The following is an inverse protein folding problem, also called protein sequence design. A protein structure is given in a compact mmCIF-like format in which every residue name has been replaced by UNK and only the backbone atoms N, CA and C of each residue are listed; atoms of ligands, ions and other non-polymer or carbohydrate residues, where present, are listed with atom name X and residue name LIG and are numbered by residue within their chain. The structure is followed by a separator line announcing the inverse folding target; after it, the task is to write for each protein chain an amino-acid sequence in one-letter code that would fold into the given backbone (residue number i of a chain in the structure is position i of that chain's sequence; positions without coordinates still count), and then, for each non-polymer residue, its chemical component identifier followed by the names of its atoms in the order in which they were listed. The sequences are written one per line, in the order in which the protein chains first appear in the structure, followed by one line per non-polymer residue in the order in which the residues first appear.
data_IF_402534201461
#
_entry.id   IF_402534201461
#
_cell.length_a   1.000
_cell.length_b   1.000
_cell.length_c   1.000
_cell.angle_alpha   90.00
_cell.angle_beta   90.00
_cell.angle_gamma   90.00
#
_symmetry.space_group_name_H-M   'P 1'
#
loop_
_entity.id
_entity.type
_entity.pdbx_description
1 polymer ?
#
# COMPACT_ATOMS: atom_id res chain seq x y z
N UNK A 1 -69.96 26.48 2.65
CA UNK A 1 -69.43 28.02 2.98
C UNK A 1 -67.89 27.40 2.32
N UNK A 2 -67.60 27.77 1.61
CA UNK A 2 -67.48 29.01 0.61
C UNK A 2 -66.45 29.93 0.97
N UNK A 3 -65.60 30.42 0.02
CA UNK A 3 -64.63 31.48 -0.12
C UNK A 3 -63.42 32.34 0.48
N UNK A 4 -62.81 32.54 -0.40
CA UNK A 4 -61.54 33.49 -0.74
C UNK A 4 -60.26 32.97 0.37
N UNK A 5 -59.25 32.96 -0.87
CA UNK A 5 -59.11 33.68 -2.25
C UNK A 5 -57.55 33.82 -2.49
N UNK A 6 -57.50 33.91 -3.93
CA UNK A 6 -56.35 34.17 -4.67
C UNK A 6 -55.72 35.46 -4.38
N UNK A 7 -54.48 35.28 -4.57
CA UNK A 7 -53.55 36.31 -5.12
C UNK A 7 -52.20 35.54 -6.04
N UNK A 8 -52.23 35.48 -7.26
CA UNK A 8 -52.09 36.75 -8.67
C UNK A 8 -50.69 37.42 -8.34
N UNK A 9 -49.64 37.31 -9.29
CA UNK A 9 -49.36 36.90 -10.81
C UNK A 9 -48.23 37.53 -10.80
N UNK A 10 -47.48 37.58 -11.83
CA UNK A 10 -46.30 37.75 -12.89
C UNK A 10 -45.38 38.25 -12.58
N UNK A 11 -43.86 37.76 -13.17
CA UNK A 11 -43.05 38.45 -13.99
C UNK A 11 -42.52 36.78 -14.21
N UNK A 12 -42.53 36.99 -16.04
CA UNK A 12 -42.22 36.99 -16.86
C UNK A 12 -41.05 37.24 -16.99
N UNK A 13 -40.26 36.37 -17.49
CA UNK A 13 -39.87 36.70 -19.25
C UNK A 13 -38.40 37.71 -19.31
N UNK A 14 -37.70 37.65 -19.31
CA UNK A 14 -36.56 38.44 -19.72
C UNK A 14 -35.17 37.78 -20.67
N UNK A 15 -35.86 37.80 -22.14
CA UNK A 15 -35.34 36.83 -23.47
C UNK A 15 -34.07 37.68 -23.93
N UNK A 16 -33.04 37.05 -24.14
CA UNK A 16 -31.93 37.40 -25.41
C UNK A 16 -31.49 38.64 -25.33
N UNK A 17 -29.44 38.39 -25.52
CA UNK A 17 -28.90 38.22 -26.35
C UNK A 17 -27.35 37.84 -26.20
N UNK A 18 -27.03 37.56 -27.07
CA UNK A 18 -25.56 36.38 -27.39
C UNK A 18 -24.89 37.79 -27.66
N UNK A 19 -23.53 37.53 -27.51
CA UNK A 19 -22.21 37.93 -28.01
C UNK A 19 -21.55 36.92 -28.69
N UNK A 20 -21.43 36.74 -30.10
CA UNK A 20 -20.42 37.41 -30.89
C UNK A 20 -19.64 36.41 -31.10
N UNK A 21 -19.43 35.51 -31.80
CA UNK A 21 -18.80 34.35 -33.00
C UNK A 21 -17.88 35.88 -33.69
N UNK A 22 -16.66 35.77 -34.01
CA UNK A 22 -16.23 36.23 -34.98
C UNK A 22 -14.59 35.70 -35.29
N UNK A 23 -14.65 35.30 -36.36
CA UNK A 23 -13.40 34.77 -37.25
C UNK A 23 -14.06 34.47 -39.14
N UNK A 24 -12.83 34.44 -39.91
CA UNK A 24 -11.71 35.07 -40.41
C UNK A 24 -11.74 35.66 -41.32
N UNK A 25 -11.01 36.60 -41.42
CA UNK A 25 -10.28 37.33 -42.79
C UNK A 25 -9.02 37.77 -43.24
N UNK A 26 -8.35 37.39 -44.37
CA UNK A 26 -7.08 36.95 -44.48
C UNK A 26 -5.73 38.06 -45.18
N UNK A 27 -4.74 37.56 -45.20
CA UNK A 27 -3.38 37.93 -45.78
C UNK A 27 -2.67 39.00 -44.77
N UNK A 28 -1.29 38.95 -44.96
CA UNK A 28 -0.80 38.16 -45.80
C UNK A 28 1.13 37.88 -45.59
N UNK A 29 1.75 37.41 -46.38
CA UNK A 29 2.94 36.35 -46.23
C UNK A 29 4.51 37.17 -46.03
N UNK A 30 4.93 36.40 -45.53
CA UNK A 30 6.36 36.26 -45.63
C UNK A 30 7.06 37.28 -43.86
N UNK A 31 8.20 36.24 -42.96
CA UNK A 31 9.23 36.17 -43.18
C UNK A 31 9.48 34.76 -41.78
N UNK A 32 10.11 33.95 -42.55
CA UNK A 32 11.09 33.14 -42.20
C UNK A 32 12.55 33.34 -41.77
N UNK A 33 12.44 33.52 -39.96
CA UNK A 33 14.39 33.56 -39.71
C UNK A 33 13.76 32.81 -38.37
N UNK A 34 14.96 32.05 -38.32
CA UNK A 34 15.26 30.95 -37.19
C UNK A 34 15.19 31.49 -35.91
N UNK A 35 14.38 30.89 -34.70
CA UNK A 35 15.03 30.70 -33.68
C UNK A 35 14.82 29.00 -33.12
N UNK A 36 16.07 28.05 -33.66
CA UNK A 36 16.55 27.59 -32.95
C UNK A 36 16.07 27.14 -31.68
N UNK A 37 15.59 27.17 -31.16
CA UNK A 37 14.86 26.42 -29.55
C UNK A 37 15.99 25.31 -29.09
N UNK A 38 17.14 25.46 -29.11
CA UNK A 38 17.94 24.45 -28.19
C UNK A 38 17.34 23.81 -26.62
N UNK A 39 16.96 22.99 -26.82
CA UNK A 39 16.25 22.30 -25.44
C UNK A 39 17.50 22.56 -24.89
N UNK A 40 17.71 22.58 -23.92
CA UNK A 40 18.69 22.88 -22.74
C UNK A 40 19.21 21.25 -22.78
N UNK A 41 20.40 21.07 -23.23
CA UNK A 41 21.49 19.86 -22.75
C UNK A 41 21.18 19.52 -21.31
N UNK A 42 21.00 20.30 -20.35
CA UNK A 42 20.82 20.40 -18.72
C UNK A 42 19.44 19.92 -18.00
N UNK A 43 18.29 19.78 -19.27
CA UNK A 43 17.19 19.18 -18.58
C UNK A 43 17.04 17.70 -18.22
N UNK A 44 17.50 16.66 -18.84
CA UNK A 44 17.68 15.35 -18.05
C UNK A 44 18.39 15.67 -16.54
N UNK A 45 19.43 16.06 -16.57
CA UNK A 45 20.80 16.26 -15.18
C UNK A 45 19.72 16.97 -14.70
N UNK A 46 18.96 18.28 -14.67
CA UNK A 46 17.90 18.74 -13.49
C UNK A 46 17.23 17.85 -13.38
N UNK A 47 16.29 17.11 -13.87
CA UNK A 47 14.54 16.31 -13.69
C UNK A 47 15.58 15.03 -12.64
N UNK A 48 16.75 14.67 -13.04
CA UNK A 48 17.18 13.30 -12.39
C UNK A 48 17.94 14.14 -10.82
N UNK A 49 18.29 14.94 -11.12
CA UNK A 49 18.88 15.85 -9.38
C UNK A 49 17.72 16.36 -8.87
N UNK A 50 16.34 16.58 -9.30
CA UNK A 50 15.35 16.72 -8.45
C UNK A 50 14.82 15.49 -7.90
N UNK A 51 14.46 14.28 -8.80
CA UNK A 51 14.26 13.30 -8.31
C UNK A 51 14.97 12.63 -7.33
N UNK A 52 16.14 12.93 -7.60
CA UNK A 52 16.92 12.35 -6.42
C UNK A 52 17.03 12.88 -4.88
N UNK A 53 17.21 14.37 -5.04
CA UNK A 53 17.09 14.89 -3.73
C UNK A 53 15.59 14.65 -3.08
N UNK A 54 14.57 14.19 -3.91
CA UNK A 54 13.20 14.11 -3.05
C UNK A 54 13.53 12.63 -2.78
N UNK A 55 13.94 11.52 -3.33
CA UNK A 55 14.26 10.49 -3.02
C UNK A 55 15.06 10.28 -1.54
N UNK A 56 15.77 11.50 -1.35
CA UNK A 56 16.32 10.96 -0.18
C UNK A 56 15.98 11.70 0.63
N UNK A 57 15.05 12.95 0.23
CA UNK A 57 14.03 13.34 1.42
C UNK A 57 13.51 12.24 2.23
N UNK A 58 12.98 11.56 1.24
CA UNK A 58 11.47 10.67 1.41
C UNK A 58 12.52 9.38 2.54
N UNK A 59 13.70 9.21 1.85
CA UNK A 59 14.32 8.00 2.80
C UNK A 59 14.49 8.72 4.31
N UNK A 60 14.88 9.71 4.52
CA UNK A 60 15.34 10.45 5.37
C UNK A 60 14.33 10.28 6.49
N UNK A 61 12.87 10.92 5.83
CA UNK A 61 12.12 10.93 6.79
C UNK A 61 11.44 9.54 7.21
N UNK A 62 11.60 8.49 6.27
CA UNK A 62 11.35 7.45 7.09
C UNK A 62 12.39 7.00 8.14
N UNK A 63 13.85 6.92 7.68
CA UNK A 63 14.67 6.76 8.87
C UNK A 63 14.60 7.26 10.04
N UNK A 64 14.11 8.72 9.91
CA UNK A 64 13.29 9.48 11.20
C UNK A 64 12.27 8.67 11.91
N UNK A 65 11.18 8.48 11.44
CA UNK A 65 10.04 8.19 11.34
C UNK A 65 10.16 6.64 12.24
N UNK A 66 11.14 5.97 11.66
CA UNK A 66 11.58 4.65 12.19
C UNK A 66 12.06 4.48 13.57
N UNK A 67 13.20 5.30 13.15
CA UNK A 67 13.94 5.40 14.60
C UNK A 67 13.24 5.47 15.60
N UNK A 68 12.25 6.60 15.51
CA UNK A 68 11.79 7.57 16.67
C UNK A 68 10.69 6.18 17.05
N UNK A 69 10.16 5.70 16.59
CA UNK A 69 9.23 4.45 16.91
C UNK A 69 9.91 3.39 17.54
N UNK A 70 10.73 3.32 17.17
CA UNK A 70 11.86 1.93 17.30
C UNK A 70 12.33 2.07 18.84
N UNK A 71 13.07 3.42 18.78
CA UNK A 71 13.83 4.16 20.21
C UNK A 71 12.59 3.82 21.10
N UNK A 72 11.21 4.57 20.46
CA UNK A 72 9.80 4.58 22.01
C UNK A 72 9.92 3.05 22.41
N UNK A 73 9.62 2.34 21.58
CA UNK A 73 9.27 1.28 22.16
C UNK A 73 10.32 0.40 22.77
N UNK A 74 11.25 0.56 22.30
CA UNK A 74 12.87 -0.09 23.18
C UNK A 74 13.02 0.70 24.66
N UNK A 75 12.49 1.70 24.78
CA UNK A 75 12.01 2.43 26.30
C UNK A 75 10.78 1.88 26.81
N UNK A 76 10.15 1.32 26.41
CA UNK A 76 8.58 0.57 26.89
C UNK A 76 9.17 -1.09 28.10
N UNK A 77 9.22 -1.12 28.77
CA UNK A 77 9.81 -2.51 29.89
C UNK A 77 9.54 -3.57 29.26
N UNK A 78 10.59 -4.47 28.98
CA UNK A 78 10.09 -5.80 28.37
C UNK A 78 8.87 -6.75 29.01
N UNK A 79 8.34 -7.12 28.38
CA UNK A 79 6.74 -7.97 29.11
C UNK A 79 7.54 -9.33 29.58
N UNK A 80 8.42 -9.71 29.29
CA UNK A 80 9.17 -10.42 29.57
C UNK A 80 10.61 -10.62 29.04
N UNK A 81 11.96 -10.97 29.53
CA UNK A 81 13.30 -11.24 29.01
C UNK A 81 13.07 -12.01 27.79
N UNK A 82 11.99 -12.47 27.22
CA UNK A 82 11.91 -13.19 25.83
C UNK A 82 10.97 -12.50 24.97
N UNK A 83 9.73 -12.08 25.29
CA UNK A 83 9.02 -10.98 24.24
C UNK A 83 9.19 -9.56 25.03
N UNK A 84 9.88 -9.15 23.51
CA UNK A 84 9.37 -7.11 23.56
C UNK A 84 8.53 -7.24 22.62
N UNK A 85 7.41 -6.43 22.24
CA UNK A 85 6.37 -5.86 21.34
C UNK A 85 6.98 -4.67 20.86
N UNK A 86 7.42 -5.17 19.35
CA UNK A 86 8.18 -3.97 18.68
C UNK A 86 7.03 -3.66 17.63
N UNK A 87 6.43 -1.96 17.74
CA UNK A 87 5.34 -1.66 16.22
C UNK A 87 5.82 -1.31 15.43
N UNK A 88 7.41 -1.01 15.68
CA UNK A 88 8.78 -0.63 14.52
C UNK A 88 8.46 -1.64 13.27
N UNK A 89 8.48 -3.31 13.54
CA UNK A 89 8.22 -4.11 12.67
C UNK A 89 7.65 -4.00 11.52
N UNK A 90 6.47 -3.21 11.69
CA UNK A 90 5.19 -2.77 10.83
C UNK A 90 5.39 -1.47 9.74
N UNK A 91 6.10 -0.97 10.43
CA UNK A 91 6.83 0.36 9.60
C UNK A 91 7.74 0.16 8.46
N UNK A 92 9.31 -0.34 8.27
CA UNK A 92 9.94 -0.88 7.71
C UNK A 92 9.28 -1.72 6.20
N UNK A 93 8.10 -2.39 6.22
CA UNK A 93 7.34 -3.15 4.97
C UNK A 93 6.15 -2.37 4.47
N UNK A 94 5.97 -1.62 5.49
CA UNK A 94 4.89 -0.39 5.06
C UNK A 94 5.11 0.40 4.08
N UNK A 95 6.29 1.20 4.69
CA UNK A 95 6.95 2.13 4.27
C UNK A 95 7.91 1.82 2.92
N UNK A 96 8.53 0.81 2.89
CA UNK A 96 8.98 -0.14 1.45
C UNK A 96 7.85 -0.29 0.72
N UNK A 97 6.64 -0.86 0.85
CA UNK A 97 5.77 -1.03 -0.30
C UNK A 97 5.64 0.16 -0.89
N UNK A 98 4.91 1.45 0.12
CA UNK A 98 4.52 2.50 -0.26
C UNK A 98 5.70 3.64 -0.76
N UNK A 99 6.97 3.61 -0.49
CA UNK A 99 7.47 4.53 -0.52
C UNK A 99 9.11 4.28 -1.66
N UNK A 100 8.95 2.89 -1.65
CA UNK A 100 10.23 2.01 -2.27
C UNK A 100 11.48 2.03 -1.87
N UNK A 101 12.49 1.59 -2.81
CA UNK A 101 13.57 2.02 -2.44
C UNK A 101 13.77 2.89 -0.87
N UNK A 102 14.14 4.51 -1.29
CA UNK A 102 13.86 5.32 -0.30
C UNK A 102 12.93 4.62 1.05
N UNK A 103 12.09 4.00 1.55
CA UNK A 103 11.54 3.50 2.72
C UNK A 103 12.13 2.74 3.34
N UNK A 104 12.48 1.27 1.79
CA UNK A 104 13.40 0.20 2.62
C UNK A 104 15.06 0.38 3.06
N UNK A 105 15.34 1.61 2.28
CA UNK A 105 17.04 1.85 2.91
C UNK A 105 16.64 2.62 3.80
N UNK A 106 15.68 3.81 4.28
CA UNK A 106 15.86 4.37 5.55
C UNK A 106 15.32 3.87 6.21
N UNK A 107 14.14 2.82 6.41
CA UNK A 107 14.41 2.41 7.69
C UNK A 107 15.03 0.65 8.00
N UNK A 108 15.54 0.41 6.77
CA UNK A 108 17.24 -0.62 6.95
C UNK A 108 18.13 0.05 7.95
N UNK A 109 18.37 1.61 7.45
CA UNK A 109 19.69 2.44 8.08
C UNK A 109 19.19 3.04 9.18
N UNK A 110 17.81 3.05 10.08
CA UNK A 110 17.56 3.26 11.10
C UNK A 110 17.55 1.84 12.50
N UNK A 111 17.13 0.98 11.80
CA UNK A 111 17.67 -0.67 12.29
C UNK A 111 18.84 -0.65 12.46
N UNK A 112 19.49 -0.54 11.52
CA UNK A 112 21.33 -0.78 11.98
C UNK A 112 21.73 0.30 13.04
N UNK A 113 21.48 2.07 12.66
CA UNK A 113 21.84 2.81 14.01
C UNK A 113 21.26 2.41 15.41
N UNK A 114 20.19 1.99 15.69
CA UNK A 114 19.84 1.09 16.42
C UNK A 114 20.36 0.01 16.71
N UNK A 115 20.87 -1.43 16.42
CA UNK A 115 21.61 -2.10 16.73
C UNK A 115 22.74 -1.67 16.75
N UNK A 116 23.59 -0.65 16.32
CA UNK A 116 24.69 -0.33 16.96
C UNK A 116 24.82 0.51 18.26
N UNK A 117 23.88 1.14 18.57
CA UNK A 117 23.49 1.50 19.68
C UNK A 117 23.83 0.72 21.00
N UNK A 118 22.97 -0.20 20.55
CA UNK A 118 22.11 -1.28 21.49
C UNK A 118 22.56 -2.38 21.41
N UNK A 119 23.15 -3.13 20.75
CA UNK A 119 23.16 -4.54 20.38
C UNK A 119 24.78 -5.32 20.90
N UNK A 120 25.35 -4.44 20.64
CA UNK A 120 27.01 -4.95 21.10
C UNK A 120 27.93 -5.81 19.98
N UNK A 121 26.92 -5.60 18.60
CA UNK A 121 26.91 -6.83 17.71
C UNK A 121 28.27 -6.46 17.32
N UNK A 122 28.40 -7.25 16.68
CA UNK A 122 29.98 -8.04 15.64
C UNK A 122 29.86 -7.29 14.25
N UNK A 123 30.63 -6.67 13.47
CA UNK A 123 30.66 -5.66 12.36
C UNK A 123 30.00 -6.92 11.10
N UNK A 124 30.31 -8.15 11.23
CA UNK A 124 29.44 -9.20 10.70
C UNK A 124 27.90 -9.44 10.73
N UNK A 125 27.53 -9.33 12.14
CA UNK A 125 26.10 -9.71 12.73
C UNK A 125 25.46 -8.17 12.38
N UNK A 126 26.34 -6.76 12.35
CA UNK A 126 25.60 -6.06 11.64
C UNK A 126 24.81 -5.79 10.41
N UNK A 127 26.16 -6.48 9.78
CA UNK A 127 25.94 -6.34 8.58
C UNK A 127 24.65 -6.88 7.86
N UNK A 128 24.56 -8.56 8.70
CA UNK A 128 23.70 -9.40 8.34
C UNK A 128 22.69 -9.00 8.77
N UNK A 129 21.95 -8.77 9.91
CA UNK A 129 20.87 -7.80 10.26
C UNK A 129 20.48 -6.98 9.14
N UNK A 130 21.67 -5.73 8.77
CA UNK A 130 21.09 -5.08 7.99
C UNK A 130 20.27 -5.66 6.49
N UNK A 131 21.01 -6.37 6.45
CA UNK A 131 20.99 -7.30 5.04
C UNK A 131 19.26 -7.72 4.92
N UNK A 132 19.27 -8.49 6.30
CA UNK A 132 17.71 -8.96 6.69
C UNK A 132 16.65 -7.83 6.73
N UNK A 133 17.27 -6.86 7.01
CA UNK A 133 16.14 -5.70 7.06
C UNK A 133 15.32 -5.00 5.71
N UNK A 134 16.38 -5.19 5.28
CA UNK A 134 16.16 -4.41 3.51
C UNK A 134 15.55 -5.72 2.72
N UNK A 135 15.42 -7.13 3.04
CA UNK A 135 14.80 -8.10 2.60
C UNK A 135 13.46 -7.48 2.92
N UNK A 136 13.09 -7.76 4.88
CA UNK A 136 11.72 -7.45 4.98
C UNK A 136 11.35 -6.59 4.61
N UNK A 137 11.71 -5.33 4.38
CA UNK A 137 11.61 -3.67 3.86
C UNK A 137 10.82 -3.77 2.57
N UNK A 138 11.67 -5.10 2.04
CA UNK A 138 11.57 -4.97 0.59
C UNK A 138 10.18 -5.87 -0.22
N UNK A 139 10.59 -7.07 0.77
CA UNK A 139 9.57 -8.63 -0.15
C UNK A 139 8.36 -7.74 0.15
N UNK A 140 7.21 -7.78 0.56
CA UNK A 140 5.73 -6.60 0.38
C UNK A 140 5.86 -6.29 -0.77
N UNK A 141 6.29 -5.33 -1.32
CA UNK A 141 6.85 -4.14 -2.14
C UNK A 141 7.07 -4.91 -3.77
N UNK A 142 7.79 -5.88 -3.70
CA UNK A 142 8.32 -7.06 -4.99
C UNK A 142 7.22 -7.78 -5.32
N UNK A 143 6.47 -8.57 -4.24
CA UNK A 143 5.66 -9.44 -4.52
C UNK A 143 3.87 -8.73 -4.86
N UNK A 144 4.25 -7.50 -3.70
CA UNK A 144 2.35 -6.73 -4.41
C UNK A 144 2.75 -6.22 -5.41
N UNK A 145 3.52 -5.76 -6.72
CA UNK A 145 3.48 -5.42 -7.87
C UNK A 145 4.03 -6.23 -8.70
N UNK A 146 4.41 -7.54 -8.22
CA UNK A 146 5.03 -8.68 -9.54
C UNK A 146 3.17 -8.96 -9.43
N UNK A 147 2.29 -9.47 -8.36
CA UNK A 147 0.53 -9.74 -8.65
C UNK A 147 -0.16 -8.53 -9.00
N UNK A 148 -0.30 -7.44 -8.90
CA UNK A 148 -0.80 -6.64 -9.43
C UNK A 148 -0.15 -5.92 -10.95
N UNK A 149 0.74 -6.33 -10.98
CA UNK A 149 1.05 -6.02 -12.64
C UNK A 149 0.34 -6.04 -13.75
N UNK A 150 -0.32 -6.64 -13.99
CA UNK A 150 -1.23 -6.53 -15.37
C UNK A 150 -3.01 -5.41 -14.28
N UNK A 151 -2.77 -5.27 -13.41
CA UNK A 151 -4.10 -4.54 -12.78
C UNK A 151 -4.42 -3.17 -12.99
N UNK A 152 -5.20 -3.30 -13.45
CA UNK A 152 -5.95 -1.57 -13.65
C UNK A 152 -6.08 -0.46 -12.54
N UNK A 153 -5.33 -1.20 -11.44
CA UNK A 153 -5.11 -0.52 -10.01
C UNK A 153 -4.19 -1.03 -9.37
N UNK A 154 -2.56 -1.02 -9.77
CA UNK A 154 -1.67 -2.19 -9.00
C UNK A 154 -1.10 -1.19 -8.22
N UNK A 155 -1.85 0.08 -7.49
CA UNK A 155 -1.06 0.73 -6.03
C UNK A 155 -1.57 0.07 -4.85
N UNK A 156 -0.32 -0.25 -3.57
CA UNK A 156 -0.94 -0.42 -2.56
C UNK A 156 -2.25 -0.02 -1.91
N UNK A 157 -3.08 -0.67 -1.95
CA UNK A 157 -4.67 0.17 -1.02
C UNK A 157 -5.46 -0.99 -1.21
N UNK A 158 -6.46 -0.92 -0.12
CA UNK A 158 -7.89 -1.78 0.16
C UNK A 158 -8.70 -1.27 -0.69
N UNK A 159 -8.45 -1.25 -2.16
CA UNK A 159 -9.97 -0.87 -2.65
C UNK A 159 -10.86 -2.00 -3.40
N UNK A 160 -10.42 -3.37 -2.08
CA UNK A 160 -10.91 -4.99 -3.17
C UNK A 160 -10.45 -6.06 -1.82
N UNK A 161 -11.19 -6.60 -1.12
CA UNK A 161 -11.40 -7.91 -0.69
C UNK A 161 -10.29 -8.37 -0.96
N UNK A 162 -10.10 -9.10 -2.40
CA UNK A 162 -8.48 -9.61 -2.67
C UNK A 162 -7.26 -8.57 -2.92
N UNK A 163 -7.24 -7.52 -2.51
CA UNK A 163 -6.02 -6.76 -2.51
C UNK A 163 -5.33 -6.87 -0.63
N UNK A 164 -6.60 -6.78 0.17
CA UNK A 164 -6.62 -6.66 1.79
C UNK A 164 -5.85 -7.95 1.91
N UNK A 165 -6.48 -9.31 1.13
CA UNK A 165 -6.51 -10.57 1.50
C UNK A 165 -4.72 -10.75 0.97
N UNK A 166 -4.33 -10.07 0.05
CA UNK A 166 -2.98 -10.60 -0.45
C UNK A 166 -2.20 -9.41 0.32
N UNK A 167 -2.74 -8.43 0.82
CA UNK A 167 -1.18 -7.87 2.31
C UNK A 167 -1.76 -8.65 3.44
N UNK A 168 -2.57 -9.38 3.74
CA UNK A 168 -2.31 -10.05 5.00
C UNK A 168 -1.89 -11.41 4.43
N UNK A 169 -1.40 -11.64 3.39
CA UNK A 169 -0.59 -12.87 3.13
C UNK A 169 0.43 -13.11 3.13
N UNK A 170 0.58 -11.69 2.03
CA UNK A 170 1.97 -10.95 2.49
C UNK A 170 3.05 -10.49 4.09
N UNK A 171 1.85 -10.02 5.04
CA UNK A 171 2.03 -10.29 6.51
C UNK A 171 3.06 -11.60 6.90
N UNK A 172 2.20 -12.07 6.54
CA UNK A 172 2.20 -14.19 7.21
C UNK A 172 4.17 -14.48 6.40
N UNK A 173 4.07 -14.20 4.87
CA UNK A 173 4.52 -14.55 4.24
C UNK A 173 6.02 -14.08 4.61
N UNK A 174 5.82 -12.70 4.74
CA UNK A 174 7.23 -11.76 5.01
C UNK A 174 8.23 -11.96 6.51
N UNK A 175 7.11 -12.17 7.08
CA UNK A 175 7.27 -12.69 8.95
C UNK A 175 8.22 -14.09 8.69
N UNK A 176 7.27 -14.84 8.04
CA UNK A 176 8.38 -16.13 8.35
C UNK A 176 9.40 -16.41 7.24
N UNK A 177 9.19 -15.18 5.84
CA UNK A 177 11.06 -15.30 5.42
C UNK A 177 12.14 -14.71 6.40
N UNK A 178 11.70 -13.46 7.07
CA UNK A 178 12.33 -12.34 7.82
C UNK A 178 13.11 -13.69 9.11
N UNK A 179 12.39 -13.98 9.88
CA UNK A 179 12.23 -15.17 10.71
C UNK A 179 12.89 -15.86 10.28
N UNK A 180 12.67 -16.75 9.58
CA UNK A 180 13.84 -17.93 8.97
C UNK A 180 15.24 -17.26 8.55
N UNK A 181 15.27 -16.29 7.92
CA UNK A 181 16.44 -15.82 7.63
C UNK A 181 17.09 -15.60 8.55
N UNK A 182 17.02 -14.92 9.81
CA UNK A 182 17.36 -14.97 10.74
C UNK A 182 18.05 -15.71 11.80
N UNK A 183 17.03 -17.32 11.77
CA UNK A 183 17.20 -18.11 12.28
C UNK A 183 18.80 -19.09 11.37
N UNK A 184 18.52 -19.04 10.30
CA UNK A 184 19.83 -19.42 9.77
C UNK A 184 20.78 -18.88 10.04
N UNK A 185 21.17 -17.08 10.22
CA UNK A 185 21.72 -16.59 10.42
C UNK A 185 22.98 -16.55 11.47
N UNK A 186 21.75 -16.28 12.52
CA UNK A 186 22.34 -16.94 13.58
C UNK A 186 22.65 -18.14 14.02
N UNK A 187 22.25 -19.08 13.49
CA UNK A 187 22.48 -20.55 13.65
C UNK A 187 22.26 -21.17 14.89
N UNK A 188 20.69 -20.78 15.57
CA UNK A 188 20.40 -20.81 16.32
C UNK A 188 19.62 -22.33 16.69
N UNK A 189 19.86 -22.79 18.10
CA UNK A 189 19.55 -24.22 18.38
C UNK A 189 18.23 -24.33 18.65
N UNK A 190 17.37 -26.19 18.16
CA UNK A 190 16.53 -25.80 17.87
C UNK A 190 15.57 -25.38 19.10
N UNK A 191 16.41 -25.36 20.94
CA UNK A 191 15.29 -24.67 21.83
C UNK A 191 14.89 -23.34 21.78
N UNK A 192 15.50 -22.27 20.94
CA UNK A 192 15.09 -21.31 20.31
C UNK A 192 14.18 -20.98 19.41
N UNK A 193 13.29 -22.20 19.22
CA UNK A 193 11.81 -22.43 18.60
C UNK A 193 11.09 -21.36 19.06
N UNK A 194 10.77 -21.55 20.43
CA UNK A 194 10.01 -20.89 20.67
C UNK A 194 9.86 -19.39 20.48
N UNK A 195 11.37 -18.36 20.67
CA UNK A 195 11.74 -16.99 20.89
C UNK A 195 11.42 -16.55 19.33
N UNK A 196 11.86 -17.82 18.31
CA UNK A 196 11.63 -17.38 17.02
C UNK A 196 10.08 -17.15 16.36
N UNK A 197 9.46 -18.63 17.06
CA UNK A 197 7.79 -18.38 16.68
C UNK A 197 7.26 -16.74 17.36
N UNK A 198 7.58 -16.32 18.38
CA UNK A 198 7.34 -15.09 19.03
C UNK A 198 7.33 -13.86 18.30
N UNK A 199 8.58 -13.96 17.78
CA UNK A 199 8.98 -13.36 16.87
C UNK A 199 8.23 -12.96 15.63
N UNK A 200 8.25 -14.56 14.73
CA UNK A 200 7.37 -14.50 13.71
C UNK A 200 5.95 -13.44 14.03
N UNK A 201 5.10 -14.33 15.03
CA UNK A 201 4.36 -13.67 15.70
C UNK A 201 3.71 -11.92 15.86
N UNK A 202 4.49 -11.58 16.24
CA UNK A 202 5.21 -9.97 16.63
C UNK A 202 4.63 -9.45 15.15
N UNK A 203 5.92 -10.06 14.21
CA UNK A 203 6.03 -9.40 13.25
C UNK A 203 4.41 -9.21 12.21
N UNK A 204 3.54 -10.80 12.55
CA UNK A 204 2.44 -10.54 11.83
C UNK A 204 1.59 -9.40 12.37
N UNK A 205 1.67 -9.77 13.49
CA UNK A 205 0.12 -8.69 14.16
C UNK A 205 0.95 -7.00 14.30
N UNK A 206 1.95 -6.59 14.25
CA UNK A 206 2.45 -5.12 13.98
C UNK A 206 1.92 -4.77 12.40
N UNK A 207 2.18 -5.78 11.59
CA UNK A 207 1.80 -5.38 10.30
C UNK A 207 0.27 -5.79 10.22
N UNK A 208 -0.32 -6.44 10.69
CA UNK A 208 -1.78 -6.30 10.85
C UNK A 208 -2.63 -5.00 11.83
N UNK A 209 -1.91 -4.99 12.60
CA UNK A 209 -2.57 -3.74 13.90
C UNK A 209 -2.05 -2.26 13.65
N UNK A 210 -1.02 -2.15 13.31
CA UNK A 210 -0.23 -0.87 12.98
C UNK A 210 0.14 -0.71 11.31
N UNK A 211 0.43 -1.56 11.03
CA UNK A 211 0.98 -2.30 9.10
C UNK A 211 -0.65 -1.33 8.39
N UNK A 212 -1.78 -2.18 8.48
CA UNK A 212 -3.35 -1.88 7.35
C UNK A 212 -3.48 -0.20 8.10
N UNK A 213 -3.89 0.09 9.21
CA UNK A 213 -4.22 1.79 9.37
C UNK A 213 -2.90 2.32 8.91
N UNK A 214 -1.34 1.94 8.99
CA UNK A 214 -0.65 2.59 8.75
C UNK A 214 -0.69 3.17 6.95
N UNK A 215 -0.50 2.03 6.24
CA UNK A 215 -0.67 1.88 4.75
C UNK A 215 -2.09 3.01 4.37
N UNK A 216 -3.37 2.68 5.31
CA UNK A 216 -4.46 3.41 4.95
C UNK A 216 -4.51 4.78 5.05
N UNK A 217 -3.77 5.24 6.26
CA UNK A 217 -3.18 6.90 6.02
C UNK A 217 -2.62 7.46 4.91
N UNK A 218 -1.54 6.40 4.37
CA UNK A 218 -0.66 6.96 3.52
C UNK A 218 -1.48 6.85 1.83
N UNK A 219 -2.32 6.07 1.88
CA UNK A 219 -2.99 5.87 0.94
C UNK A 219 -4.36 7.09 0.84
N UNK A 220 -4.35 7.59 1.93
CA UNK A 220 -5.10 8.91 2.19
C UNK A 220 -4.63 10.23 2.23
N UNK A 221 -3.47 9.95 2.43
CA UNK A 221 -2.60 11.33 2.63
C UNK A 221 -1.95 12.04 0.90
N UNK A 222 -1.94 13.29 0.64
CA UNK A 222 -1.06 13.55 -0.22
C UNK A 222 0.05 12.76 -0.87
N UNK A 223 1.04 12.12 -0.35
CA UNK A 223 1.56 11.50 -0.96
C UNK A 223 1.70 10.57 -2.04
N UNK A 224 2.48 10.28 -2.76
CA UNK A 224 2.33 9.24 -3.71
C UNK A 224 3.02 8.34 -3.51
N UNK A 225 2.26 7.30 -4.02
CA UNK A 225 3.53 5.97 -3.70
C UNK A 225 4.55 5.95 -4.87
N UNK A 226 5.87 5.31 -4.41
CA UNK A 226 6.09 5.19 -5.72
C UNK A 226 6.73 3.88 -6.22
N UNK A 227 5.98 3.73 -7.78
CA UNK A 227 5.72 2.80 -8.27
C UNK A 227 7.53 2.35 -9.20
N UNK A 228 7.29 1.28 -9.22
CA UNK A 228 8.46 0.44 -10.19
C UNK A 228 8.48 0.74 -11.41
N UNK A 229 9.43 1.11 -12.50
CA UNK A 229 9.65 1.78 -13.30
C UNK A 229 8.14 0.94 -14.43
N UNK A 230 7.92 -0.05 -14.53
CA UNK A 230 7.49 -0.94 -15.76
C UNK A 230 5.84 -0.83 -15.10
N UNK A 231 5.56 0.26 -13.98
CA UNK A 231 3.74 0.07 -14.18
C UNK A 231 3.76 1.79 -14.45
N UNK A 232 3.09 1.49 -15.79
CA UNK A 232 2.47 2.84 -16.35
C UNK A 232 0.88 3.63 -15.88
N UNK A 233 0.58 3.14 -15.13
CA UNK A 233 -0.44 3.34 -14.36
C UNK A 233 -0.31 4.28 -13.83
N UNK A 234 -0.82 6.19 -14.16
CA UNK A 234 -1.37 6.76 -13.00
C UNK A 234 -1.69 6.72 -12.20
N UNK A 235 -0.89 6.80 -10.50
CA UNK A 235 -1.53 6.96 -9.53
C UNK A 235 -2.89 8.13 -9.71
N UNK A 236 -3.43 8.05 -9.07
CA UNK A 236 -5.26 8.60 -8.64
C UNK A 236 -4.91 8.24 -7.25
N UNK A 237 -5.45 9.87 -6.47
CA UNK A 237 -5.52 9.02 -5.19
C UNK A 237 -7.21 9.54 -5.04
N UNK A 238 -7.68 9.15 -4.19
CA UNK A 238 -9.00 8.39 -3.81
C UNK A 238 -9.19 9.40 -2.14
N UNK A 239 -9.96 10.47 -2.31
CA UNK A 239 -10.58 10.63 -1.09
C UNK A 239 -11.44 9.99 -0.18
N UNK A 240 -12.52 9.09 -1.03
CA UNK A 240 -13.53 8.49 0.25
C UNK A 240 -13.49 7.03 0.44
N UNK A 241 -13.25 6.92 1.23
CA UNK A 241 -13.44 5.37 1.55
C UNK A 241 -14.68 4.62 1.44
N UNK A 242 -14.31 3.50 0.40
CA UNK A 242 -15.11 2.03 -0.12
C UNK A 242 -15.49 1.41 1.66
N UNK A 243 -16.44 0.72 1.08
CA UNK A 243 -16.99 -0.23 1.88
C UNK A 243 -16.17 -1.16 2.34
N UNK A 244 -15.19 -1.88 1.77
CA UNK A 244 -14.16 -2.81 2.08
C UNK A 244 -13.04 -1.98 3.04
N UNK A 245 -12.90 -1.01 2.89
CA UNK A 245 -11.66 -0.52 3.59
C UNK A 245 -12.27 0.57 5.02
N UNK A 246 -13.86 0.66 4.91
CA UNK A 246 -14.30 1.56 6.48
C UNK A 246 -14.39 -0.06 6.95
N UNK A 247 -14.91 -0.96 6.47
CA UNK A 247 -14.87 -2.15 7.41
C UNK A 247 -13.89 -3.08 7.80
N UNK A 248 -13.04 -2.96 7.28
CA UNK A 248 -11.37 -3.48 6.95
C UNK A 248 -10.83 -2.05 8.54
N UNK A 249 -10.64 -1.32 7.99
CA UNK A 249 -9.74 -0.30 9.46
C UNK A 249 -10.92 0.11 10.28
N UNK A 250 -12.66 -0.26 10.44
CA UNK A 250 -13.84 -0.09 12.01
C UNK A 250 -12.89 -1.54 11.99
N UNK A 251 -13.15 -2.78 12.02
CA UNK A 251 -12.76 -3.93 12.52
C UNK A 251 -11.16 -4.10 13.36
N UNK A 252 -9.98 -3.53 12.61
CA UNK A 252 -9.03 -3.18 13.18
C UNK A 252 -8.83 -2.55 14.49
N UNK A 253 -9.61 -1.36 14.22
CA UNK A 253 -9.71 -0.17 15.42
C UNK A 253 -10.38 -1.36 16.15
N UNK A 254 -11.57 -1.74 15.99
CA UNK A 254 -12.72 -2.38 17.23
C UNK A 254 -11.82 -3.34 18.06
N UNK A 255 -11.01 -4.69 16.96
CA UNK A 255 -10.32 -5.43 17.46
C UNK A 255 -9.21 -4.93 18.49
N UNK A 256 -7.99 -3.93 18.18
CA UNK A 256 -7.31 -3.11 18.68
C UNK A 256 -7.67 -2.36 19.98
N UNK A 257 -9.02 -1.57 20.06
CA UNK A 257 -9.46 -1.34 21.63
C UNK A 257 -10.21 -2.62 22.58
N UNK A 258 -10.72 -3.16 21.83
CA UNK A 258 -11.12 -4.50 22.37
C UNK A 258 -10.03 -5.22 23.76
N UNK A 259 -8.67 -5.51 22.57
CA UNK A 259 -7.61 -5.75 23.25
C UNK A 259 -6.84 -4.96 23.85
N UNK A 260 -6.70 -4.00 24.27
CA UNK A 260 -6.54 -2.95 24.76
C UNK A 260 -7.54 -2.95 26.37
N UNK A 261 -8.62 -3.07 25.99
CA UNK A 261 -9.95 -3.07 27.13
C UNK A 261 -9.39 -4.19 27.85
N UNK A 262 -9.48 -5.46 27.29
CA UNK A 262 -9.29 -6.79 28.12
C UNK A 262 -7.59 -6.36 29.11
N UNK A 263 -6.66 -5.71 27.91
CA UNK A 263 -4.97 -5.86 28.80
C UNK A 263 -5.55 -5.01 29.86
N UNK A 264 -6.02 -3.94 30.19
CA UNK A 264 -6.40 -3.11 31.10
C UNK A 264 -7.53 -3.39 32.22
N UNK A 265 -8.42 -4.18 31.72
CA UNK A 265 -9.49 -4.95 33.01
C UNK A 265 -8.40 -6.49 33.35
N UNK A 266 -7.60 -6.81 33.06
CA UNK A 266 -6.76 -7.69 33.59
C UNK A 266 -5.22 -7.42 34.22
N UNK A 267 -5.01 -6.21 33.69
CA UNK A 267 -4.30 -4.91 34.78
C UNK A 267 -4.73 -5.03 36.19
N UNK A 268 -6.15 -4.55 35.73
CA UNK A 268 -6.69 -4.02 37.11
C UNK A 268 -7.08 -5.33 38.02
N UNK A 269 -7.64 -6.04 37.47
CA UNK A 269 -7.97 -7.30 38.34
C UNK A 269 -6.99 -8.30 38.86
N UNK A 270 -6.09 -8.30 37.91
CA UNK A 270 -4.69 -9.24 38.34
C UNK A 270 -3.59 -8.74 39.18
N UNK A 271 -3.43 -7.45 39.49
CA UNK A 271 -3.31 -6.47 40.40
C UNK A 271 -2.52 -6.90 41.61
N UNK A 272 -1.68 -8.40 41.73
CA UNK A 272 -1.70 -8.67 43.13
C UNK A 272 -0.17 -9.58 42.43
N UNK A 273 -0.65 -10.51 41.34
CA UNK A 273 1.01 -11.62 41.52
C UNK A 273 1.68 -11.69 39.99
N UNK A 274 3.31 -11.78 39.73
CA UNK A 274 3.81 -11.44 38.61
C UNK A 274 3.59 -12.78 37.73
N UNK A 275 3.07 -14.02 38.10
CA UNK A 275 2.58 -14.82 37.70
C UNK A 275 1.09 -14.99 36.77
N UNK A 276 0.51 -13.78 37.38
CA UNK A 276 -0.56 -13.49 37.00
C UNK A 276 -0.44 -12.57 35.52
N UNK A 277 0.80 -11.84 35.38
CA UNK A 277 0.60 -11.26 34.14
C UNK A 277 1.34 -12.00 33.35
N UNK A 278 2.24 -12.96 33.24
CA UNK A 278 2.45 -13.96 31.92
C UNK A 278 1.60 -14.72 31.87
N UNK A 279 0.29 -15.09 32.45
CA UNK A 279 -0.79 -15.60 32.32
C UNK A 279 -1.84 -14.41 30.90
N UNK A 280 -1.54 -13.38 31.60
CA UNK A 280 -2.39 -12.31 30.39
C UNK A 280 -1.59 -12.36 29.05
N UNK A 281 -0.55 -12.17 29.28
CA UNK A 281 0.21 -11.95 27.61
C UNK A 281 -0.33 -13.10 26.77
N UNK A 282 0.41 -14.25 27.45
CA UNK A 282 -0.46 -15.53 27.15
C UNK A 282 -1.52 -15.66 26.28
N UNK A 283 -2.50 -14.88 27.23
CA UNK A 283 -4.25 -15.21 27.16
C UNK A 283 -4.22 -14.23 26.02
N UNK A 284 -4.14 -12.92 25.98
CA UNK A 284 -3.58 -12.37 24.72
C UNK A 284 -3.33 -12.25 23.83
N UNK A 285 -1.83 -13.38 23.61
CA UNK A 285 -1.30 -14.24 22.53
C UNK A 285 -2.32 -15.31 21.69
N UNK A 286 -2.66 -15.71 22.51
CA UNK A 286 -3.82 -16.83 22.55
C UNK A 286 -5.41 -16.16 21.76
N UNK A 287 -5.76 -15.26 22.39
CA UNK A 287 -6.69 -14.90 21.97
C UNK A 287 -6.85 -14.80 20.34
N UNK A 288 -5.75 -13.45 20.50
CA UNK A 288 -4.94 -12.89 19.23
C UNK A 288 -5.20 -13.92 17.68
N UNK A 289 -4.65 -15.07 18.74
CA UNK A 289 -4.31 -16.34 17.44
C UNK A 289 -5.60 -16.79 17.08
N UNK A 290 -6.59 -17.30 18.19
CA UNK A 290 -8.02 -17.45 17.91
C UNK A 290 -8.38 -16.82 17.06
N UNK A 291 -8.75 -15.35 17.42
CA UNK A 291 -9.34 -14.74 16.18
C UNK A 291 -8.62 -14.63 14.94
N UNK A 292 -7.67 -14.29 15.10
CA UNK A 292 -6.97 -14.82 13.51
C UNK A 292 -7.41 -15.67 12.69
N UNK A 293 -7.33 -17.05 13.64
CA UNK A 293 -7.50 -18.49 13.25
C UNK A 293 -9.13 -18.52 12.56
N UNK A 294 -9.90 -17.88 13.58
CA UNK A 294 -11.77 -18.31 13.57
C UNK A 294 -12.18 -17.46 11.71
N UNK A 295 -11.24 -16.18 11.66
CA UNK A 295 -11.84 -15.48 10.35
C UNK A 295 -11.16 -15.39 9.22
N UNK A 296 -9.54 -16.27 9.65
CA UNK A 296 -9.28 -16.32 8.09
C UNK A 296 -9.84 -17.28 7.10
N UNK A 297 -10.64 -18.57 7.48
CA UNK A 297 -11.15 -19.38 6.29
C UNK A 297 -12.55 -18.74 5.73
N UNK A 298 -12.88 -18.17 6.50
CA UNK A 298 -14.18 -17.14 6.01
C UNK A 298 -14.15 -16.16 4.75
N UNK A 299 -13.05 -15.67 4.30
CA UNK A 299 -12.66 -14.93 3.47
C UNK A 299 -11.89 -15.22 1.94
N UNK A 300 -11.19 -16.13 2.09
CA UNK A 300 -10.22 -16.88 1.11
C UNK A 300 -11.32 -18.02 0.29
N UNK A 301 -12.74 -17.02 -0.35
CA UNK A 301 -13.14 -18.02 -1.70
C UNK A 301 -11.78 -17.14 -3.00
N UNK A 302 -11.07 -18.07 -3.38
CA UNK A 302 -10.00 -18.21 -3.93
C UNK A 302 -10.75 -17.94 -5.56
N UNK A 303 -11.16 -16.85 -6.13
CA UNK A 303 -12.11 -16.71 -7.06
C UNK A 303 -11.71 -17.86 -7.97
N UNK A 304 -12.22 -18.69 -8.29
CA UNK A 304 -11.84 -19.63 -9.56
C UNK A 304 -11.20 -18.78 -10.68
N UNK A 305 -10.12 -19.27 -11.72
CA UNK A 305 -10.00 -19.14 -12.58
C UNK A 305 -11.22 -18.83 -13.66
N UNK A 306 -11.30 -17.86 -14.48
CA UNK A 306 -12.19 -17.62 -15.62
C UNK A 306 -11.38 -18.16 -16.30
N UNK A 307 -10.99 -19.81 -16.63
CA UNK A 307 -10.95 -20.35 -17.78
C UNK A 307 -11.62 -20.09 -19.07
N UNK A 308 -11.12 -19.59 -20.03
CA UNK A 308 -11.74 -19.03 -21.45
C UNK A 308 -13.00 -20.12 -21.74
N UNK A 309 -14.11 -19.48 -22.52
CA UNK A 309 -14.79 -20.25 -23.24
C UNK A 309 -14.02 -20.89 -24.24
N UNK A 310 -13.41 -22.41 -24.87
CA UNK A 310 -13.78 -23.24 -25.58
C UNK A 310 -14.95 -23.21 -26.03
N UNK A 311 -15.27 -22.39 -27.12
CA UNK A 311 -16.33 -22.50 -28.39
C UNK A 311 -15.53 -21.98 -29.74
N UNK A 312 -14.66 -22.87 -30.76
CA UNK A 312 -15.28 -22.84 -31.81
C UNK A 312 -15.37 -23.76 -32.65
N UNK A 313 -15.66 -23.96 -33.60
CA UNK A 313 -16.51 -22.88 -34.89
C UNK A 313 -17.56 -23.02 -35.01
N UNK A 314 -18.40 -22.26 -35.68
CA UNK A 314 -19.92 -22.47 -36.98
C UNK A 314 -19.68 -22.31 -37.86
N UNK A 315 -19.38 -22.49 -38.89
CA UNK A 315 -19.63 -22.04 -40.29
C UNK A 315 -20.78 -21.73 -40.83
N UNK A 316 -21.14 -20.53 -40.86
CA UNK A 316 -22.48 -20.53 -41.28
C UNK A 316 -22.14 -18.76 -42.07
N UNK A 317 -22.35 -18.94 -43.69
CA UNK A 317 -22.50 -17.96 -44.14
C UNK A 317 -23.24 -16.61 -44.16
N UNK A 318 -22.40 -15.22 -44.53
CA UNK A 318 -23.37 -14.29 -45.30
C UNK A 318 -22.32 -13.33 -45.92
N UNK A 319 -21.50 -13.36 -46.70
CA UNK A 319 -21.72 -12.82 -48.03
C UNK A 319 -20.91 -10.83 -47.44
N UNK A 320 -18.99 -10.88 -48.12
CA UNK A 320 -18.79 -9.80 -48.64
C UNK A 320 -19.77 -9.88 -50.05
N UNK A 321 -19.79 -8.51 -50.26
CA UNK A 321 -19.99 -8.07 -51.89
C UNK A 321 -18.66 -7.74 -52.62
N UNK A 322 -18.05 -8.66 -53.50
CA UNK A 322 -17.04 -8.35 -54.23
C UNK A 322 -17.49 -9.07 -55.56
N UNK A 323 -17.77 -7.98 -56.74
CA UNK A 323 -17.56 -8.69 -58.33
C UNK A 323 -18.39 -7.46 -58.65
N UNK A 324 -18.56 -6.96 -59.74
CA UNK A 324 -17.70 -7.26 -60.93
C UNK A 324 -17.61 -6.01 -61.68
N UNK A 325 -16.34 -5.48 -62.56
CA UNK A 325 -16.65 -5.21 -63.63
C UNK A 325 -17.88 -4.75 -64.55
N UNK A 326 -17.92 -3.87 -65.30
CA UNK A 326 -18.38 -3.38 -66.71
C UNK A 326 -17.41 -2.82 -67.23
N UNK A 327 -16.77 -2.29 -68.19
CA UNK A 327 -15.92 -1.53 -68.95
C UNK A 327 -16.92 -1.75 -70.59
N UNK A 328 -17.26 -0.66 -70.95
CA UNK A 328 -17.31 -0.57 -72.46
C UNK A 328 -17.27 1.18 -72.41
N UNK A 329 -16.35 1.49 -73.48
CA UNK A 329 -15.77 2.40 -74.12
C UNK A 329 -17.23 2.38 -75.21
N UNK A 330 -17.60 3.68 -75.36
CA UNK A 330 -17.28 4.58 -76.73
C UNK A 330 -18.00 5.64 -76.60
N UNK A 331 -16.84 7.00 -77.62
CA UNK A 331 -17.49 7.80 -78.43
C UNK A 331 -18.93 8.70 -77.95
N UNK A 332 -18.15 9.93 -77.69
CA UNK A 332 -18.40 11.16 -78.39
C UNK A 332 -17.48 11.88 -78.43
#
# INVERSE_FOLDING_TARGET
MDVFGEQMRGKAMGSVQPKDYATPGPASSDEAEGASSCAPENAPAAHARRTWKHSLGIGAACFIVYLVVLEAFLAVPQFNDIVQVRPASAFGPVLGLFFGLPGILGCAAANLVSDILHEGATPFMLAGYFVIQIMYNGLPRWAWYAVNRKSARPYPRFDSASKTALYMALALVDSACVNMAVYLFVGASPESGPTFAMRGLNNVWMLLYVGLPLLYVLERSPLTPTAPHWIHVPYRNTTEANLTQRFVITFVVASALLLLGISLAIIFFASGDEESFQTVVYTMYFEVALLTLLFFPTHVRVPAFPGAPLHAPDRGACLRPANIHRTHGNRR
#
